data_IF_945446863564
#
_entry.id   IF_945446863564
#
_cell.length_a   1.000
_cell.length_b   1.000
_cell.length_c   1.000
_cell.angle_alpha   90.00
_cell.angle_beta   90.00
_cell.angle_gamma   90.00
#
_symmetry.space_group_name_H-M   'P 1'
#
loop_
_entity.id
_entity.type
_entity.pdbx_description
1 polymer ?
#
# COMPACT_ATOMS: atom_id res chain seq x y z
N UNK A 1 14.47 -1.88 5.33
CA UNK A 1 13.20 -0.85 6.01
C UNK A 1 11.91 -1.72 5.38
N UNK A 2 11.69 -1.96 4.39
CA UNK A 2 10.69 -1.97 3.64
C UNK A 2 9.74 -3.71 4.03
N UNK A 3 10.18 -4.47 4.51
CA UNK A 3 9.95 -5.71 4.47
C UNK A 3 9.30 -6.07 6.06
N UNK A 4 9.68 -5.24 7.03
CA UNK A 4 8.98 -4.91 8.48
C UNK A 4 7.59 -4.45 8.37
N UNK A 5 7.76 -3.01 7.33
CA UNK A 5 6.37 -1.85 7.83
C UNK A 5 5.72 -3.04 6.65
N UNK A 6 5.55 -3.91 5.53
CA UNK A 6 5.05 -4.39 5.02
C UNK A 6 4.14 -5.36 6.02
N UNK A 7 4.96 -6.07 6.41
CA UNK A 7 4.33 -7.33 7.60
C UNK A 7 4.04 -6.59 8.70
N UNK A 8 4.53 -5.62 9.09
CA UNK A 8 4.22 -5.55 10.58
C UNK A 8 2.74 -4.04 10.52
N UNK A 9 2.62 -3.64 9.04
CA UNK A 9 1.66 -2.96 9.34
C UNK A 9 0.64 -2.81 7.92
N UNK A 10 1.29 -3.12 6.71
CA UNK A 10 0.61 -3.41 5.38
C UNK A 10 -0.45 -4.25 5.90
N UNK A 11 0.21 -5.71 5.85
CA UNK A 11 -0.52 -6.93 6.26
C UNK A 11 -1.56 -6.77 7.38
N UNK A 12 -1.81 -6.77 8.32
CA UNK A 12 -2.25 -6.52 9.95
C UNK A 12 -3.18 -4.98 9.12
N UNK A 13 -3.09 -3.94 8.33
CA UNK A 13 -4.00 -2.51 8.04
C UNK A 13 -4.69 -3.29 7.29
N UNK A 14 -4.38 -4.40 5.84
CA UNK A 14 -5.35 -4.82 4.95
C UNK A 14 -6.27 -5.95 5.29
N UNK A 15 -5.76 -6.83 6.91
CA UNK A 15 -6.45 -7.83 7.41
C UNK A 15 -7.77 -6.81 8.20
N UNK A 16 -7.11 -5.75 9.05
CA UNK A 16 -8.35 -4.88 9.42
C UNK A 16 -9.38 -4.16 8.58
N UNK A 17 -8.80 -4.16 7.36
CA UNK A 17 -10.02 -3.74 5.98
C UNK A 17 -11.24 -4.79 5.67
N UNK A 18 -10.58 -5.74 5.77
CA UNK A 18 -11.71 -6.92 5.15
C UNK A 18 -12.35 -7.44 6.68
N UNK A 19 -12.07 -7.44 7.95
CA UNK A 19 -12.77 -7.62 9.05
C UNK A 19 -13.45 -6.72 9.27
N UNK A 20 -13.17 -5.62 8.95
CA UNK A 20 -14.23 -4.44 9.34
C UNK A 20 -15.29 -4.45 7.99
N UNK A 21 -14.87 -4.86 6.76
CA UNK A 21 -15.73 -5.23 5.69
C UNK A 21 -17.26 -6.18 5.92
N UNK A 22 -16.55 -7.67 6.24
CA UNK A 22 -17.46 -8.76 6.30
C UNK A 22 -17.74 -8.85 7.99
N UNK A 23 -17.56 -7.79 9.10
CA UNK A 23 -18.21 -8.17 10.46
C UNK A 23 -18.93 -7.50 10.22
N UNK A 24 -19.61 -7.36 12.03
CA UNK A 24 -20.88 -6.55 12.19
C UNK A 24 -20.80 -5.89 13.48
N UNK A 25 -21.73 -5.20 13.64
CA UNK A 25 -21.95 -4.45 14.86
C UNK A 25 -20.51 -3.45 15.23
N UNK A 26 -20.12 -3.04 16.86
CA UNK A 26 -19.14 -2.22 17.31
C UNK A 26 -17.81 -2.72 16.59
N UNK A 27 -17.74 -3.88 16.67
CA UNK A 27 -16.20 -4.57 16.27
C UNK A 27 -16.03 -4.13 14.81
N UNK A 28 -16.88 -4.32 13.45
CA UNK A 28 -16.72 -4.05 12.57
C UNK A 28 -16.38 -2.47 12.29
N UNK A 29 -16.70 -1.45 13.26
CA UNK A 29 -16.18 -0.23 13.12
C UNK A 29 -14.89 0.17 13.38
N UNK A 30 -14.74 -0.33 14.63
CA UNK A 30 -13.59 -0.19 15.25
C UNK A 30 -12.29 -0.68 14.23
N UNK A 31 -12.32 -1.92 13.49
CA UNK A 31 -11.82 -2.66 12.38
C UNK A 31 -11.44 -1.73 11.21
N UNK A 32 -12.47 -0.70 10.80
CA UNK A 32 -12.64 -0.15 9.71
C UNK A 32 -11.47 1.56 9.82
N UNK A 33 -12.02 1.66 11.25
CA UNK A 33 -11.18 3.14 11.63
C UNK A 33 -9.93 2.78 12.06
N UNK A 34 -9.45 1.31 12.80
CA UNK A 34 -7.83 0.87 12.48
C UNK A 34 -7.31 0.80 10.98
N UNK A 35 -8.08 0.28 10.54
CA UNK A 35 -7.51 0.07 8.77
C UNK A 35 -6.96 1.00 8.55
N UNK A 36 -8.59 2.57 8.76
CA UNK A 36 -7.94 3.92 7.91
C UNK A 36 -6.64 4.55 8.26
N UNK A 37 -6.58 4.59 10.03
CA UNK A 37 -5.61 5.03 10.41
C UNK A 37 -4.14 4.25 10.49
N UNK A 38 -4.07 3.20 10.55
CA UNK A 38 -2.62 2.12 9.69
C UNK A 38 -2.42 2.35 8.25
N UNK A 39 -3.21 2.19 7.59
CA UNK A 39 -2.96 2.83 6.50
C UNK A 39 -2.61 3.79 5.51
N UNK A 40 -2.71 4.58 6.57
CA UNK A 40 -2.54 6.10 6.47
C UNK A 40 -1.12 6.29 6.81
N UNK A 41 -1.02 5.78 8.31
CA UNK A 41 0.91 5.50 8.44
C UNK A 41 1.90 4.81 7.48
N UNK A 42 0.86 3.92 7.30
CA UNK A 42 1.49 2.82 5.84
C UNK A 42 1.63 3.39 4.77
N UNK A 43 0.96 4.44 4.29
CA UNK A 43 1.22 5.32 3.28
C UNK A 43 2.51 6.45 3.59
N UNK A 44 2.27 6.99 4.59
CA UNK A 44 3.14 7.81 4.94
C UNK A 44 4.86 7.49 4.80
N UNK A 45 5.08 6.23 5.53
CA UNK A 45 6.65 5.26 5.52
C UNK A 45 6.77 4.89 4.52
N UNK A 46 5.21 4.45 3.61
CA UNK A 46 6.07 3.55 1.98
C UNK A 46 7.40 4.93 1.35
N UNK A 47 6.04 6.01 1.42
CA UNK A 47 6.57 7.44 0.68
C UNK A 47 7.96 8.10 1.06
N UNK A 48 8.38 7.63 2.60
CA UNK A 48 9.36 8.08 3.32
C UNK A 48 10.41 7.15 2.76
N UNK A 49 10.26 6.00 3.22
CA UNK A 49 11.20 4.65 2.80
C UNK A 49 11.66 4.97 1.35
N UNK A 50 10.56 4.68 0.14
CA UNK A 50 11.05 5.51 -0.85
C UNK A 50 11.64 6.51 -1.07
N UNK A 51 11.98 7.51 -0.85
CA UNK A 51 12.50 8.81 -0.47
C UNK A 51 13.89 8.48 -0.07
N UNK A 52 13.63 8.08 1.28
CA UNK A 52 14.63 7.71 1.59
C UNK A 52 15.91 6.27 0.80
N UNK A 53 15.34 5.34 0.94
CA UNK A 53 16.12 4.73 -0.17
C UNK A 53 17.04 5.39 -1.26
N UNK A 54 15.87 6.36 -2.01
CA UNK A 54 16.23 6.40 -3.51
C UNK A 54 17.48 7.36 -3.20
N UNK A 55 17.58 8.47 -2.17
CA UNK A 55 18.56 9.56 -1.41
C UNK A 55 19.46 8.90 -1.30
N UNK A 56 19.87 7.52 -0.71
CA UNK A 56 20.55 6.92 0.08
C UNK A 56 21.74 6.30 -1.18
N UNK A 57 20.80 5.74 -2.79
CA UNK A 57 21.58 5.29 -3.47
C UNK A 57 21.85 6.41 -4.37
N UNK A 58 21.30 7.47 -4.34
CA UNK A 58 21.51 8.70 -5.32
C UNK A 58 23.12 9.15 -4.80
N UNK A 59 23.23 9.25 -3.21
CA UNK A 59 24.54 9.45 -2.71
C UNK A 59 25.41 8.76 -2.69
N UNK A 60 25.14 7.63 -3.08
CA UNK A 60 26.59 6.30 -3.26
C UNK A 60 26.78 6.49 -5.19
N UNK A 61 26.30 7.49 -5.86
CA UNK A 61 26.71 7.49 -6.99
C UNK A 61 25.74 6.32 -8.10
N UNK A 62 24.68 5.77 -7.32
CA UNK A 62 23.89 4.70 -8.39
C UNK A 62 22.86 4.97 -9.22
N UNK A 63 23.05 4.99 -9.83
CA UNK A 63 21.84 5.36 -10.82
C UNK A 63 20.39 4.51 -10.81
N UNK A 64 19.75 5.01 -9.71
CA UNK A 64 19.01 3.98 -9.87
C UNK A 64 17.31 3.83 -10.19
N UNK A 65 17.39 5.39 -10.97
CA UNK A 65 15.42 5.87 -11.54
C UNK A 65 15.71 5.50 -12.52
N UNK A 66 15.31 3.70 -12.91
CA UNK A 66 15.56 3.34 -14.53
C UNK A 66 14.56 2.26 -14.78
N UNK A 67 13.92 2.74 -15.47
CA UNK A 67 12.66 1.56 -15.98
C UNK A 67 12.83 0.38 -16.13
N UNK A 68 14.87 -0.15 -16.01
CA UNK A 68 15.14 -1.44 -16.53
C UNK A 68 15.16 -2.29 -15.34
N UNK A 69 15.13 -1.53 -14.07
CA UNK A 69 15.22 -2.05 -12.53
C UNK A 69 13.93 -2.78 -12.00
N UNK A 70 13.19 -4.24 -12.18
CA UNK A 70 12.09 -4.58 -11.29
C UNK A 70 11.96 -4.26 -10.35
N UNK A 71 12.77 -3.27 -9.25
CA UNK A 71 12.46 -3.02 -8.25
C UNK A 71 12.00 -1.70 -7.88
N UNK A 72 12.44 -0.70 -9.01
CA UNK A 72 12.31 0.66 -9.04
C UNK A 72 10.87 0.40 -9.56
N UNK A 73 10.99 -0.30 -10.56
CA UNK A 73 9.67 -0.25 -11.08
C UNK A 73 8.40 -0.55 -10.51
N UNK A 74 8.69 -1.59 -9.67
CA UNK A 74 7.23 -2.30 -8.84
C UNK A 74 7.53 -1.13 -7.44
N UNK A 75 8.54 -0.38 -7.26
CA UNK A 75 8.38 0.58 -6.13
C UNK A 75 7.24 1.84 -6.87
N UNK A 76 7.20 1.83 -8.15
CA UNK A 76 6.54 2.80 -8.62
C UNK A 76 5.17 2.76 -8.69
N UNK A 77 5.07 1.41 -9.27
CA UNK A 77 3.45 0.52 -9.36
C UNK A 77 2.91 0.61 -7.84
N UNK A 78 3.59 0.22 -6.53
CA UNK A 78 3.04 -0.29 -5.48
C UNK A 78 3.08 1.48 -4.76
N UNK A 79 3.52 2.44 -5.14
CA UNK A 79 3.25 3.82 -4.41
C UNK A 79 1.67 4.61 -5.24
N UNK A 80 1.88 4.22 -6.63
CA UNK A 80 0.48 4.56 -7.47
C UNK A 80 -0.38 3.77 -6.83
N UNK A 81 -0.42 2.89 -6.68
CA UNK A 81 -1.69 1.86 -6.18
C UNK A 81 -2.00 2.27 -5.16
N UNK A 82 -1.49 2.31 -3.82
CA UNK A 82 -1.46 2.13 -2.65
C UNK A 82 -1.76 3.93 -2.68
N UNK A 83 -1.60 5.11 -3.48
CA UNK A 83 -2.08 6.38 -3.81
C UNK A 83 -3.87 6.48 -4.26
N UNK A 84 -3.45 5.51 -5.16
CA UNK A 84 -4.75 5.90 -6.07
C UNK A 84 -5.84 5.14 -4.99
N UNK A 85 -5.69 4.14 -4.41
CA UNK A 85 -6.83 3.25 -3.24
C UNK A 85 -7.25 4.22 -2.34
N UNK A 86 -6.07 5.17 -2.07
CA UNK A 86 -6.18 6.17 -0.56
C UNK A 86 -7.35 7.78 -1.28
N UNK A 87 -6.71 7.53 -2.16
CA UNK A 87 -7.60 8.49 -3.18
C UNK A 87 -9.30 8.58 -3.22
N UNK A 88 -9.36 7.04 -4.05
CA UNK A 88 -10.28 6.70 -4.14
C UNK A 88 -11.50 6.50 -2.73
N UNK A 89 -11.03 5.68 -1.66
CA UNK A 89 -11.58 5.85 -0.50
C UNK A 89 -11.96 7.48 -0.08
N UNK A 90 -11.10 8.53 0.07
CA UNK A 90 -11.13 9.81 0.75
C UNK A 90 -12.44 10.51 -0.90
N UNK A 91 -12.22 10.26 -2.08
CA UNK A 91 -13.31 10.62 -2.65
C UNK A 91 -14.69 10.36 -2.57
N UNK A 92 -14.91 9.51 -1.52
CA UNK A 92 -16.10 8.52 -0.98
C UNK A 92 -16.60 7.82 -1.80
N UNK A 93 -15.88 6.89 -2.61
CA UNK A 93 -16.01 5.88 -3.67
C UNK A 93 -16.62 5.95 -4.72
N UNK A 94 -16.44 7.59 -4.83
CA UNK A 94 -16.98 7.76 -6.65
C UNK A 94 -18.52 7.72 -6.73
N UNK A 95 -19.34 7.25 -6.08
CA UNK A 95 -20.73 7.04 -6.22
C UNK A 95 -21.61 8.27 -5.44
N UNK A 96 -22.85 8.50 -5.62
CA UNK A 96 -23.61 9.66 -5.30
C UNK A 96 -24.96 8.87 -4.72
N UNK A 97 -25.20 7.40 -5.16
CA UNK A 97 -26.38 6.88 -4.44
C UNK A 97 -24.95 5.47 -3.05
N UNK A 98 -26.01 5.38 -1.81
CA UNK A 98 -25.73 4.51 -1.61
C UNK A 98 -25.38 3.08 -1.99
N UNK A 99 -26.14 2.66 -3.37
CA UNK A 99 -25.90 1.45 -4.21
C UNK A 99 -24.59 1.39 -4.83
N UNK A 100 -24.36 2.87 -5.28
CA UNK A 100 -22.84 3.17 -5.94
C UNK A 100 -21.57 3.41 -4.71
N UNK A 101 -21.98 3.54 -3.65
CA UNK A 101 -20.87 3.94 -2.50
C UNK A 101 -20.95 2.27 -2.19
N UNK A 102 -21.44 1.31 -2.48
CA UNK A 102 -21.49 0.18 -1.84
C UNK A 102 -20.13 -0.56 -2.61
N UNK A 103 -20.66 -0.73 -4.20
CA UNK A 103 -20.18 -1.46 -5.23
C UNK A 103 -18.40 -0.40 -5.25
N UNK A 104 -18.33 0.57 -4.67
CA UNK A 104 -16.85 1.64 -4.85
C UNK A 104 -16.19 1.07 -3.89
N UNK A 105 -16.48 0.78 -2.51
CA UNK A 105 -15.74 0.40 -1.45
C UNK A 105 -15.44 -1.38 -1.62
N UNK A 106 -16.36 -2.07 -2.76
CA UNK A 106 -15.58 -3.27 -3.68
C UNK A 106 -14.39 -3.03 -4.28
N UNK A 107 -14.48 -2.64 -4.87
CA UNK A 107 -13.32 -1.89 -5.99
C UNK A 107 -12.11 -1.51 -4.49
N UNK A 108 -12.60 -0.78 -3.89
CA UNK A 108 -11.60 -0.65 -2.88
C UNK A 108 -10.74 -1.72 -1.91
N UNK A 109 -11.88 -2.72 -2.17
CA UNK A 109 -10.95 -3.46 -1.73
C UNK A 109 -10.32 -4.93 -1.79
N UNK A 110 -10.67 -4.80 -2.90
CA UNK A 110 -9.80 -5.31 -4.29
C UNK A 110 -9.15 -4.98 -4.92
N UNK A 111 -8.51 -3.52 -5.08
CA UNK A 111 -7.62 -2.72 -5.28
C UNK A 111 -6.47 -2.92 -4.35
N UNK A 112 -6.86 -1.99 -2.97
CA UNK A 112 -6.21 -2.80 -2.33
C UNK A 112 -5.62 -4.02 -1.99
N UNK A 113 -6.20 -5.11 -1.83
CA UNK A 113 -5.53 -6.11 -1.97
C UNK A 113 -4.47 -6.80 -3.04
N UNK A 114 -4.51 -6.34 -4.49
CA UNK A 114 -3.89 -6.05 -5.25
C UNK A 114 -2.52 -5.64 -5.00
N UNK A 115 -3.15 -4.10 -4.68
CA UNK A 115 -1.61 -3.55 -4.05
C UNK A 115 -0.81 -4.32 -2.84
N UNK A 116 -1.57 -5.06 -2.29
CA UNK A 116 -0.41 -6.09 -1.14
C UNK A 116 -0.17 -7.03 -1.42
N UNK A 117 -0.80 -7.42 -2.83
CA UNK A 117 0.34 -8.64 -3.62
C UNK A 117 1.52 -8.00 -4.34
N UNK A 118 1.19 -6.51 -5.24
CA UNK A 118 2.88 -6.24 -5.42
C UNK A 118 3.52 -6.09 -4.20
N UNK A 119 2.87 -5.45 -3.16
CA UNK A 119 4.19 -4.90 -2.13
C UNK A 119 4.86 -6.40 -1.86
N UNK A 120 4.22 -7.03 -1.78
CA UNK A 120 4.96 -8.56 -1.62
C UNK A 120 6.05 -9.01 -3.20
N UNK A 121 5.62 -8.40 -4.02
CA UNK A 121 6.30 -8.71 -5.04
C UNK A 121 7.62 -7.99 -4.97
N UNK A 122 7.57 -6.23 -4.38
CA UNK A 122 8.59 -5.05 -4.78
C UNK A 122 9.20 -5.53 -3.61
N UNK A 123 8.92 -6.61 -2.23
CA UNK A 123 9.84 -6.71 -1.04
C UNK A 123 10.70 -8.02 -1.06
N UNK A 124 9.66 -8.87 -2.56
CA UNK A 124 10.67 -10.02 -2.62
C UNK A 124 12.35 -9.77 -3.92
N UNK A 125 11.61 -8.71 -4.97
CA UNK A 125 12.46 -8.06 -6.08
C UNK A 125 13.91 -7.21 -4.81
N UNK A 126 13.46 -6.46 -4.18
CA UNK A 126 14.43 -5.87 -3.27
C UNK A 126 15.36 -7.05 -2.20
N UNK A 127 14.59 -7.89 -1.94
CA UNK A 127 15.80 -8.67 -0.97
C UNK A 127 16.21 -9.41 -1.83
N UNK A 128 16.34 -9.80 -3.05
CA UNK A 128 17.18 -10.26 -4.45
C UNK A 128 17.84 -9.51 -4.40
N UNK A 129 17.45 -8.04 -5.15
CA UNK A 129 18.91 -7.08 -5.33
C UNK A 129 19.64 -6.38 -4.40
N UNK A 130 19.36 -6.61 -2.97
CA UNK A 130 20.24 -6.15 -2.02
C UNK A 130 20.91 -7.41 -1.55
N UNK A 131 20.78 -8.59 -1.84
CA UNK A 131 21.65 -9.92 -1.99
C UNK A 131 22.53 -10.09 -2.95
N UNK A 132 22.70 -9.22 -4.05
CA UNK A 132 23.42 -8.85 -5.69
C UNK A 132 24.21 -7.87 -5.21
N UNK A 133 24.36 -6.99 -4.26
CA UNK A 133 25.48 -5.43 -4.16
C UNK A 133 25.85 -6.10 -2.77
#
# INVERSE_FOLDING_TARGET
MMAFMVAGMGMPGAAFGWIGRLGKGKESVKMKNLHEQVMVAFWLLAFAGALGGSLSLAGQGHEIWTLQDPHFVSALAVLGLLTANAVYAYSGFGGSTPAEKLKGRTVHAYLGALTMGVFVVHGVLGFMGGMAL
#
